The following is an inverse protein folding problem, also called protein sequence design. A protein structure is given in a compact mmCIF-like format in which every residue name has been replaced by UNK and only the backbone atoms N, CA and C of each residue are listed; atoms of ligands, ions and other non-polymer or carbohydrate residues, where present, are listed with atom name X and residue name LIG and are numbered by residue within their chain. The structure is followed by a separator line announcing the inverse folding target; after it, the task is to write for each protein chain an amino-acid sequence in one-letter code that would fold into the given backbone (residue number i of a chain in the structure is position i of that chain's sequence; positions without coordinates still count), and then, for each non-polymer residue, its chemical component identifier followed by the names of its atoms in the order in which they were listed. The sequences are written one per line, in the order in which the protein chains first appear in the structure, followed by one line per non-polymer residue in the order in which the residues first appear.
data_IF_530739089697
#
_entry.id   IF_530739089697
#
_cell.length_a   1.000
_cell.length_b   1.000
_cell.length_c   1.000
_cell.angle_alpha   90.00
_cell.angle_beta   90.00
_cell.angle_gamma   90.00
#
_symmetry.space_group_name_H-M   'P 1'
#
loop_
_entity.id
_entity.type
_entity.pdbx_description
1 polymer ?
#
# COMPACT_ATOMS: atom_id res chain seq x y z
N UNK A 1 -9.71 -9.36 -2.18
CA UNK A 1 -9.17 -9.55 -1.23
C UNK A 1 -8.38 -8.24 -1.03
N UNK A 2 -8.10 -7.77 0.33
CA UNK A 2 -7.39 -6.74 0.16
C UNK A 2 -5.97 -6.20 1.22
N UNK A 3 -5.33 -5.82 0.45
CA UNK A 3 -3.65 -5.39 1.02
C UNK A 3 -3.87 -4.24 1.80
N UNK A 4 -3.10 -4.49 2.92
CA UNK A 4 -2.78 -3.09 3.65
C UNK A 4 -1.42 -2.71 4.31
N UNK A 5 -0.81 -1.72 4.01
CA UNK A 5 0.24 -1.36 3.46
C UNK A 5 0.24 0.14 4.41
N UNK A 6 1.51 -0.18 5.13
CA UNK A 6 2.30 0.89 6.05
C UNK A 6 3.18 2.31 5.31
N UNK A 7 2.81 2.84 5.57
CA UNK A 7 3.43 3.77 4.71
C UNK A 7 4.05 5.02 5.51
N UNK A 8 4.89 5.80 4.56
CA UNK A 8 5.29 7.30 5.22
C UNK A 8 4.08 7.93 5.70
N UNK A 9 4.63 9.12 6.34
CA UNK A 9 3.73 10.13 6.71
C UNK A 9 3.52 11.17 5.36
N UNK A 10 5.08 11.45 4.79
CA UNK A 10 4.59 11.54 3.41
C UNK A 10 3.74 11.17 2.51
N UNK A 11 4.19 9.99 2.23
CA UNK A 11 3.54 9.21 1.41
C UNK A 11 1.88 8.87 1.10
N UNK A 12 1.74 8.88 2.72
CA UNK A 12 0.30 9.04 2.83
C UNK A 12 -0.27 10.07 2.18
N UNK A 13 0.38 11.47 2.55
CA UNK A 13 -0.32 12.71 2.32
C UNK A 13 -0.17 12.78 0.37
N UNK A 14 0.89 12.31 -0.04
CA UNK A 14 1.01 12.59 -1.42
C UNK A 14 0.12 11.50 -1.91
N UNK A 15 -0.18 10.37 -1.64
CA UNK A 15 -0.84 9.24 -2.46
C UNK A 15 -2.44 9.93 -3.13
N UNK A 16 -2.46 10.03 -4.41
CA UNK A 16 -3.57 9.91 -4.90
C UNK A 16 -3.93 8.65 -6.02
N UNK A 17 -5.36 8.77 -6.67
CA UNK A 17 -5.47 8.33 -7.75
C UNK A 17 -4.54 8.31 -8.85
N UNK A 18 -4.07 7.49 -9.25
CA UNK A 18 -2.94 7.16 -10.49
C UNK A 18 -1.31 7.38 -10.03
N UNK A 19 -1.61 7.87 -8.75
CA UNK A 19 -0.06 7.87 -7.59
C UNK A 19 0.65 6.49 -7.62
N UNK A 20 1.44 6.72 -6.84
CA UNK A 20 2.39 5.59 -6.27
C UNK A 20 2.78 5.72 -4.78
N UNK A 21 3.15 4.82 -4.13
CA UNK A 21 3.25 4.56 -2.97
C UNK A 21 4.22 3.35 -2.37
N UNK A 22 5.26 3.25 -1.71
CA UNK A 22 5.81 2.50 -1.16
C UNK A 22 5.86 2.39 0.13
N UNK A 23 6.28 1.05 0.80
CA UNK A 23 5.58 0.64 2.27
C UNK A 23 5.79 -0.92 2.95
N UNK A 24 5.28 -1.19 3.44
CA UNK A 24 5.58 -2.17 4.39
C UNK A 24 4.00 -3.11 4.31
N UNK A 25 4.12 -3.79 3.90
CA UNK A 25 2.98 -4.91 4.29
C UNK A 25 2.65 -4.84 5.78
N UNK A 26 1.40 -4.99 5.97
CA UNK A 26 0.35 -5.07 7.48
C UNK A 26 0.80 -6.61 7.79
N UNK A 27 1.04 -7.19 9.24
CA UNK A 27 1.41 -8.36 9.31
C UNK A 27 2.78 -9.44 9.08
N UNK A 28 3.34 -8.82 7.92
CA UNK A 28 4.29 -9.29 7.15
C UNK A 28 5.75 -8.60 7.31
N UNK A 29 6.27 -8.57 8.57
CA UNK A 29 7.80 -8.03 9.01
C UNK A 29 8.91 -8.50 7.66
N UNK A 30 9.45 -7.33 7.32
CA UNK A 30 10.48 -7.01 6.40
C UNK A 30 9.71 -7.47 4.66
N UNK A 31 8.59 -7.56 4.30
CA UNK A 31 8.02 -7.20 3.03
C UNK A 31 7.83 -5.55 2.91
N UNK A 32 8.38 -5.12 1.52
CA UNK A 32 8.19 -4.24 1.13
C UNK A 32 7.56 -4.49 0.15
N UNK A 33 6.68 -3.25 -0.37
CA UNK A 33 5.61 -3.37 -1.55
C UNK A 33 5.98 -2.19 -2.01
N UNK A 34 5.97 -2.10 -3.66
CA UNK A 34 5.75 -0.61 -4.38
C UNK A 34 4.16 -0.82 -5.25
N UNK A 35 3.44 0.21 -4.83
CA UNK A 35 1.75 -0.14 -4.97
C UNK A 35 1.85 1.31 -5.91
N UNK A 36 1.33 1.12 -7.23
CA UNK A 36 0.46 1.81 -8.50
C UNK A 36 -0.82 2.16 -7.76
N UNK A 37 -0.99 3.08 -7.27
CA UNK A 37 -2.54 3.77 -6.66
C UNK A 37 -3.21 3.84 -8.20
N UNK A 38 -4.31 2.87 -7.89
CA UNK A 38 -5.51 2.62 -9.03
C UNK A 38 -7.12 3.83 -8.28
N UNK A 39 -7.76 3.63 -8.27
CA UNK A 39 -8.80 4.82 -8.12
C UNK A 39 -9.69 4.89 -6.64
N UNK A 40 -9.01 6.03 -6.20
CA UNK A 40 -9.33 6.41 -4.94
C UNK A 40 -10.86 5.83 -4.66
N UNK A 41 -11.42 5.00 -3.12
CA UNK A 41 -12.69 5.05 -2.55
C UNK A 41 -12.77 5.49 -1.48
N UNK A 42 -14.18 5.53 -0.80
CA UNK A 42 -14.24 5.70 0.54
C UNK A 42 -13.87 4.41 1.23
N UNK A 43 -12.78 4.10 2.36
CA UNK A 43 -12.59 3.53 3.21
C UNK A 43 -13.72 3.30 3.95
N UNK A 44 -14.25 2.11 4.30
CA UNK A 44 -15.02 1.74 5.04
C UNK A 44 -14.46 1.11 6.39
N UNK A 45 -14.63 2.08 7.56
CA UNK A 45 -13.99 1.56 8.95
C UNK A 45 -14.31 -0.22 9.51
N UNK A 46 -13.60 -0.81 9.93
CA UNK A 46 -13.63 -2.07 10.33
C UNK A 46 -13.25 -2.18 12.01
N UNK A 47 -14.30 -2.95 12.35
CA UNK A 47 -14.40 -2.96 14.11
C UNK A 47 -12.90 -2.83 14.52
N UNK A 48 -11.72 -3.47 13.83
CA UNK A 48 -10.38 -3.65 14.67
C UNK A 48 -9.37 -2.59 14.26
N UNK A 49 -9.74 -1.81 13.11
CA UNK A 49 -8.91 -0.61 12.84
C UNK A 49 -8.63 0.44 14.35
N UNK A 50 -7.31 0.85 14.29
CA UNK A 50 -7.23 1.28 14.89
C UNK A 50 -7.67 3.38 14.91
N UNK A 51 -8.55 4.15 15.76
CA UNK A 51 -8.83 4.98 15.63
C UNK A 51 -7.98 6.53 15.75
N UNK A 52 -6.76 6.20 16.21
CA UNK A 52 -6.17 6.94 15.87
C UNK A 52 -5.13 7.06 14.62
N UNK A 53 -5.73 6.13 14.11
CA UNK A 53 -4.73 5.97 12.53
C UNK A 53 -5.76 6.22 11.45
N UNK A 54 -4.77 7.53 10.44
CA UNK A 54 -5.49 7.69 9.39
C UNK A 54 -5.55 6.25 8.24
N UNK A 55 -6.80 5.66 7.52
CA UNK A 55 -6.70 5.05 6.49
C UNK A 55 -7.02 5.24 4.97
N UNK A 56 -6.92 5.40 3.63
CA UNK A 56 -7.15 5.34 2.62
C UNK A 56 -7.48 4.10 1.89
N UNK A 57 -8.41 4.31 1.34
CA UNK A 57 -8.83 3.00 0.30
C UNK A 57 -8.46 3.13 -0.93
N UNK A 58 -7.46 2.40 -2.00
CA UNK A 58 -7.62 2.49 -3.51
C UNK A 58 -8.21 1.18 -4.00
N UNK A 59 -8.63 1.27 -5.49
CA UNK A 59 -9.13 0.38 -5.69
C UNK A 59 -8.42 0.00 -7.43
N UNK A 60 -7.85 -1.13 -7.79
CA UNK A 60 -7.69 -1.54 -9.41
C UNK A 60 -5.79 -0.94 -8.94
N UNK A 61 -5.31 -1.34 -8.03
CA UNK A 61 -4.13 -0.72 -7.94
C UNK A 61 -3.22 -2.22 -8.42
N UNK A 62 -1.69 -1.95 -8.65
CA UNK A 62 -0.98 -3.20 -8.97
C UNK A 62 0.48 -2.83 -7.91
N UNK A 63 0.34 -4.28 -7.45
CA UNK A 63 1.43 -4.29 -5.94
C UNK A 63 2.34 -4.82 -6.70
N UNK A 64 3.28 -4.44 -6.45
CA UNK A 64 4.83 -5.59 -6.99
C UNK A 64 5.87 -5.66 -5.35
N UNK A 65 6.21 -6.76 -4.72
CA UNK A 65 6.45 -7.41 -4.00
C UNK A 65 7.79 -7.31 -3.66
N UNK A 66 8.64 -6.77 -3.14
CA UNK A 66 10.23 -6.78 -2.81
C UNK A 66 10.67 -7.53 -1.46
N UNK A 67 11.71 -7.67 -1.22
CA UNK A 67 12.29 -8.24 -0.02
C UNK A 67 13.01 -7.01 0.99
N UNK A 68 13.62 -6.18 0.31
CA UNK A 68 13.77 -5.22 0.67
C UNK A 68 14.22 -3.72 0.25
N UNK A 69 13.75 -2.90 0.81
CA UNK A 69 14.02 -1.39 0.39
C UNK A 69 14.97 -1.39 -1.05
N UNK A 70 16.04 -1.76 -0.75
CA UNK A 70 16.97 -1.63 -1.98
C UNK A 70 16.83 -2.48 -3.49
N UNK A 71 15.76 -3.31 -3.01
CA UNK A 71 15.50 -4.27 -4.64
C UNK A 71 13.63 -3.20 -4.72
N UNK A 72 13.18 -2.37 -4.10
CA UNK A 72 12.28 -1.70 -4.81
C UNK A 72 12.85 -0.09 -5.46
N UNK A 73 14.12 0.18 -5.31
CA UNK A 73 14.53 1.16 -5.88
C UNK A 73 15.13 0.71 -7.44
N UNK A 74 15.87 -0.78 -7.11
CA UNK A 74 16.20 -0.96 -7.88
C UNK A 74 15.18 -2.12 -9.38
N UNK A 75 13.61 -1.66 -8.86
CA UNK A 75 12.85 -2.47 -9.65
C UNK A 75 12.54 -3.76 -9.45
N UNK A 76 13.44 -4.82 -9.05
CA UNK A 76 13.52 -6.05 -8.74
C UNK A 76 12.66 -6.58 -7.47
N UNK A 77 11.68 -7.11 -8.33
CA UNK A 77 10.44 -7.34 -7.89
C UNK A 77 10.26 -8.93 -7.75
N UNK A 78 9.97 -9.62 -6.58
CA UNK A 78 9.63 -10.91 -6.53
C UNK A 78 8.36 -11.60 -6.70
N UNK A 79 7.32 -10.56 -7.17
CA UNK A 79 6.02 -11.08 -7.18
C UNK A 79 5.51 -9.88 -7.48
N UNK A 80 4.63 -9.97 -8.68
CA UNK A 80 3.63 -8.81 -9.05
C UNK A 80 1.55 -9.13 -8.92
N UNK A 81 1.25 -8.64 -8.31
CA UNK A 81 -0.45 -8.62 -8.08
C UNK A 81 -1.35 -7.46 -8.51
N UNK A 82 -1.91 -7.55 -9.65
CA UNK A 82 -2.40 -6.70 -10.19
C UNK A 82 -4.32 -6.33 -10.43
N UNK A 83 -4.75 -5.30 -10.13
CA UNK A 83 -6.16 -5.40 -9.93
C UNK A 83 -6.38 -5.67 -8.54
N UNK A 84 -5.54 -5.02 -7.46
CA UNK A 84 -5.61 -5.24 -5.42
C UNK A 84 -6.13 -4.20 -5.32
N UNK A 85 -7.31 -4.43 -4.28
CA UNK A 85 -7.70 -3.60 -3.54
C UNK A 85 -6.62 -2.96 -2.35
N UNK A 86 -5.66 -1.72 -2.64
CA UNK A 86 -4.92 -1.68 -1.53
C UNK A 86 -5.47 -0.18 -0.29
N UNK A 87 -4.92 -0.72 1.19
CA UNK A 87 -5.58 -0.03 1.95
C UNK A 87 -3.91 0.29 2.41
N UNK A 88 -3.89 1.88 2.15
CA UNK A 88 -2.78 2.65 2.90
C UNK A 88 -3.14 3.21 4.35
N UNK A 89 -1.75 2.91 5.27
CA UNK A 89 -2.33 3.93 6.43
C UNK A 89 -1.06 4.19 7.17
N UNK A 90 -1.37 4.70 8.27
CA UNK A 90 0.03 5.62 8.77
C UNK A 90 0.06 5.13 10.78
#
# INVERSE_FOLDING_TARGET
MSLRVKVSREDFNEAESNGWVDGQVQGKSGVWVYVELGIEVDYVPQTNDNPKTDYRCFRMCDVFYARTQEMLEKEEWLLTDSNVTVIIYR
#
